data_IF_115195041089
#
_entry.id   IF_115195041089
#
_cell.length_a   1.000
_cell.length_b   1.000
_cell.length_c   1.000
_cell.angle_alpha   90.00
_cell.angle_beta   90.00
_cell.angle_gamma   90.00
#
_symmetry.space_group_name_H-M   'P 1'
#
loop_
_entity.id
_entity.type
_entity.pdbx_description
1 polymer ?
#
# COMPACT_ATOMS: atom_id res chain seq x y z
N UNK A 1 27.08 1.88 47.61
CA UNK A 1 26.12 1.38 46.87
C UNK A 1 24.97 2.09 46.03
N UNK A 2 25.42 1.88 44.67
CA UNK A 2 25.20 2.73 43.34
C UNK A 2 23.89 1.61 42.79
N UNK A 3 22.59 2.07 42.52
CA UNK A 3 21.99 1.06 41.80
C UNK A 3 22.36 1.14 40.66
N UNK A 4 22.06 -0.43 39.99
CA UNK A 4 22.41 -0.92 38.71
C UNK A 4 21.00 -0.42 37.39
N UNK A 5 21.46 0.23 37.03
CA UNK A 5 19.71 0.88 36.00
C UNK A 5 19.74 -0.19 35.29
N UNK A 6 18.80 -1.02 35.29
CA UNK A 6 18.43 -2.11 34.00
C UNK A 6 18.60 -1.46 32.66
N UNK A 7 19.20 -1.68 31.49
CA UNK A 7 19.09 -1.10 29.98
C UNK A 7 18.01 -1.93 29.70
N UNK A 8 16.77 -1.03 29.07
CA UNK A 8 15.65 -1.54 28.22
C UNK A 8 16.30 -2.70 27.21
N UNK A 9 15.87 -3.22 26.51
CA UNK A 9 15.96 -3.39 25.48
C UNK A 9 15.65 -2.65 24.02
N UNK A 10 16.45 -2.43 23.15
CA UNK A 10 16.07 -1.40 22.29
C UNK A 10 15.26 -2.21 20.95
N UNK A 11 13.58 -1.67 20.53
CA UNK A 11 13.26 -2.83 19.75
C UNK A 11 14.06 -2.34 18.63
N UNK A 12 14.24 -3.78 18.27
CA UNK A 12 15.27 -3.76 16.72
C UNK A 12 13.93 -3.27 15.32
N UNK A 13 14.08 -2.25 15.23
CA UNK A 13 12.73 -2.24 13.58
C UNK A 13 13.58 -2.86 12.76
N UNK A 14 13.73 -3.94 12.35
CA UNK A 14 13.88 -4.44 11.62
C UNK A 14 12.39 -3.90 10.57
N UNK A 15 12.70 -4.13 8.73
CA UNK A 15 12.32 -3.89 7.97
C UNK A 15 10.94 -5.26 7.94
N UNK A 16 9.86 -4.51 8.22
CA UNK A 16 8.31 -4.98 8.27
C UNK A 16 8.18 -6.01 7.09
N UNK A 17 8.00 -7.14 7.00
CA UNK A 17 8.03 -8.46 6.09
C UNK A 17 7.04 -7.61 4.95
N UNK A 18 5.92 -6.99 5.17
CA UNK A 18 5.35 -6.29 3.96
C UNK A 18 5.66 -5.09 3.52
N UNK A 19 7.07 -4.73 3.73
CA UNK A 19 7.24 -3.48 3.46
C UNK A 19 7.34 -3.35 1.84
N UNK A 20 6.97 -2.43 1.36
CA UNK A 20 7.52 -1.93 0.32
C UNK A 20 8.65 -1.46 -0.40
N UNK A 21 9.65 -2.19 -1.58
CA UNK A 21 10.84 -1.96 -1.54
C UNK A 21 10.73 -0.51 -2.29
N UNK A 22 11.93 0.03 -1.48
CA UNK A 22 12.29 1.35 -1.54
C UNK A 22 12.54 1.74 -3.03
N UNK A 23 12.64 0.90 -3.99
CA UNK A 23 12.82 1.19 -5.81
C UNK A 23 11.35 1.79 -6.13
N UNK A 24 10.08 1.11 -5.29
CA UNK A 24 8.86 1.13 -5.83
C UNK A 24 8.36 2.41 -5.82
N UNK A 25 8.13 3.37 -6.95
CA UNK A 25 7.54 4.67 -7.18
C UNK A 25 5.98 4.20 -8.04
N UNK A 26 4.98 4.60 -7.55
CA UNK A 26 3.79 4.81 -7.98
C UNK A 26 3.52 5.11 -9.50
N UNK A 27 5.15 6.25 -9.57
CA UNK A 27 4.90 6.85 -11.06
C UNK A 27 5.42 5.72 -12.53
N UNK A 28 5.92 4.97 -11.69
CA UNK A 28 6.41 3.74 -12.41
C UNK A 28 5.50 3.26 -12.96
N UNK A 29 4.14 2.45 -12.80
CA UNK A 29 3.21 2.31 -12.87
C UNK A 29 1.84 3.51 -13.78
N UNK A 30 2.36 4.62 -14.12
CA UNK A 30 1.33 5.54 -14.71
C UNK A 30 1.97 5.54 -16.29
N UNK A 31 2.10 4.58 -16.73
CA UNK A 31 1.71 3.63 -18.49
C UNK A 31 0.56 4.50 -19.39
N UNK A 32 -0.69 4.69 -18.73
CA UNK A 32 -1.69 5.19 -19.32
C UNK A 32 -1.68 6.24 -19.60
N UNK A 33 -0.87 7.55 -18.44
CA UNK A 33 -0.54 9.04 -19.18
C UNK A 33 0.60 9.21 -20.25
N UNK A 34 1.57 8.27 -20.02
CA UNK A 34 2.47 8.18 -21.44
C UNK A 34 1.89 8.13 -22.53
N UNK A 35 0.90 6.80 -22.74
CA UNK A 35 0.27 5.92 -24.27
C UNK A 35 -0.42 7.01 -24.57
N UNK A 36 -1.14 8.27 -23.77
CA UNK A 36 -2.25 8.86 -23.98
C UNK A 36 -1.62 10.08 -24.54
N UNK A 37 -0.45 10.32 -24.17
CA UNK A 37 0.20 11.31 -24.60
C UNK A 37 0.82 11.09 -25.70
N UNK A 38 1.33 10.06 -26.20
CA UNK A 38 2.17 9.41 -27.40
C UNK A 38 0.87 9.06 -28.09
N UNK A 39 0.04 8.59 -27.95
CA UNK A 39 -1.23 8.65 -29.21
C UNK A 39 -1.98 10.14 -29.45
N UNK A 40 -1.47 10.84 -28.57
CA UNK A 40 -2.37 12.65 -28.92
C UNK A 40 -1.27 12.77 -29.92
N UNK A 41 -0.04 12.64 -29.79
CA UNK A 41 1.16 12.73 -30.83
C UNK A 41 0.87 12.50 -32.14
N UNK A 42 0.62 11.19 -32.02
CA UNK A 42 0.46 10.27 -33.42
C UNK A 42 -0.53 10.89 -34.16
N UNK A 43 -1.64 10.76 -33.25
CA UNK A 43 -3.03 11.58 -33.83
C UNK A 43 -3.16 12.92 -34.97
N UNK A 44 -1.70 13.76 -33.83
CA UNK A 44 -1.52 14.83 -34.40
C UNK A 44 -0.92 15.07 -35.85
N UNK A 45 0.22 13.93 -36.02
CA UNK A 45 1.12 13.50 -37.01
C UNK A 45 -0.01 13.45 -38.08
N UNK A 46 -0.66 12.26 -38.13
CA UNK A 46 -1.55 11.61 -39.04
C UNK A 46 -2.27 12.71 -39.66
N UNK A 47 -3.39 13.80 -38.79
CA UNK A 47 -3.76 14.51 -39.41
C UNK A 47 -3.35 16.00 -39.81
N UNK A 48 -1.94 16.10 -39.57
CA UNK A 48 -0.98 16.87 -40.12
C UNK A 48 -0.53 16.56 -41.46
N UNK A 49 -0.25 15.58 -41.73
CA UNK A 49 -0.17 14.58 -43.48
C UNK A 49 -1.13 14.51 -44.20
N UNK A 50 -1.97 14.28 -43.87
CA UNK A 50 -3.20 14.16 -43.92
C UNK A 50 -3.84 15.29 -44.59
N UNK A 51 -3.51 16.77 -44.40
CA UNK A 51 -4.09 17.92 -44.53
C UNK A 51 -5.55 18.16 -44.29
N UNK A 52 -5.80 17.80 -42.97
CA UNK A 52 -7.31 17.54 -42.35
C UNK A 52 -7.31 18.44 -41.42
N UNK A 53 -7.27 19.71 -41.00
CA UNK A 53 -7.48 21.08 -40.42
C UNK A 53 -8.71 20.25 -39.72
N UNK A 54 -8.81 19.23 -38.43
CA UNK A 54 -10.09 19.18 -37.51
C UNK A 54 -10.29 19.75 -36.59
N UNK A 55 -10.81 20.82 -37.10
CA UNK A 55 -11.71 21.77 -35.57
C UNK A 55 -11.65 20.97 -34.65
N UNK A 56 -11.53 21.31 -33.30
CA UNK A 56 -11.50 20.95 -32.20
C UNK A 56 -13.00 20.50 -31.96
N UNK A 57 -13.46 19.16 -32.16
CA UNK A 57 -14.68 18.65 -31.63
C UNK A 57 -14.87 18.76 -29.88
N UNK A 58 -15.92 18.84 -29.79
CA UNK A 58 -16.37 19.48 -28.33
C UNK A 58 -16.56 18.47 -28.00
N UNK A 59 -15.60 17.82 -26.67
CA UNK A 59 -15.63 16.97 -25.96
C UNK A 59 -14.47 16.14 -25.73
N UNK A 60 -14.18 16.17 -25.76
CA UNK A 60 -12.35 15.23 -25.84
C UNK A 60 -11.65 16.66 -24.58
N UNK A 61 -12.08 16.28 -23.21
CA UNK A 61 -11.19 16.64 -22.27
C UNK A 61 -9.80 16.35 -22.04
N UNK A 62 -9.15 17.33 -22.73
CA UNK A 62 -7.73 17.48 -21.89
C UNK A 62 -6.95 16.52 -21.67
N UNK A 63 -6.11 16.23 -23.02
CA UNK A 63 -4.78 15.79 -23.64
C UNK A 63 -4.28 16.75 -24.31
N UNK A 64 -4.03 18.17 -24.21
CA UNK A 64 -3.01 18.62 -25.53
C UNK A 64 -1.88 18.02 -25.12
N UNK A 65 -1.45 17.74 -26.39
CA UNK A 65 -0.54 16.94 -26.70
C UNK A 65 0.84 18.15 -26.64
N UNK A 66 1.51 18.49 -25.42
CA UNK A 66 2.67 19.55 -25.12
C UNK A 66 3.85 18.80 -26.04
N UNK A 67 4.02 19.20 -27.70
CA UNK A 67 4.64 18.46 -27.83
C UNK A 67 4.94 18.08 -29.50
N UNK A 68 5.85 18.10 -30.03
CA UNK A 68 6.17 18.07 -31.91
C UNK A 68 5.35 16.92 -32.11
N UNK A 69 4.75 16.77 -33.20
CA UNK A 69 3.76 16.09 -34.19
C UNK A 69 4.55 14.48 -34.23
N UNK A 70 4.20 13.91 -33.94
CA UNK A 70 4.88 12.43 -34.07
C UNK A 70 5.07 11.92 -35.22
N UNK A 71 5.62 11.96 -36.69
CA UNK A 71 5.75 11.04 -37.89
C UNK A 71 5.40 9.55 -37.12
N UNK A 72 4.78 8.74 -38.46
CA UNK A 72 4.48 7.41 -38.13
C UNK A 72 6.41 6.63 -37.60
N UNK A 73 7.08 7.46 -38.55
CA UNK A 73 8.92 6.80 -38.36
C UNK A 73 9.35 7.58 -36.80
N UNK A 74 8.62 8.14 -36.52
CA UNK A 74 9.24 8.30 -35.04
C UNK A 74 8.66 7.57 -33.63
N UNK A 75 7.71 6.84 -34.14
CA UNK A 75 6.54 6.43 -33.59
C UNK A 75 7.49 5.17 -32.53
N UNK A 76 8.17 4.26 -33.28
CA UNK A 76 9.63 3.67 -32.70
C UNK A 76 10.09 4.03 -31.63
N UNK A 77 10.82 5.22 -31.63
CA UNK A 77 11.90 5.66 -30.74
C UNK A 77 10.83 6.59 -29.53
N UNK A 78 9.64 7.19 -29.87
CA UNK A 78 8.97 8.09 -28.95
C UNK A 78 7.86 7.01 -28.06
N UNK A 79 8.00 5.79 -28.22
CA UNK A 79 7.53 4.52 -27.75
C UNK A 79 8.50 3.57 -26.77
N UNK A 80 9.88 3.51 -26.92
CA UNK A 80 10.62 3.34 -26.20
C UNK A 80 10.68 3.35 -24.53
N UNK A 81 10.36 4.67 -24.49
CA UNK A 81 10.08 4.88 -22.94
C UNK A 81 9.25 4.32 -22.33
N UNK A 82 8.44 4.13 -22.88
CA UNK A 82 7.21 3.17 -22.43
C UNK A 82 7.52 1.78 -22.28
N UNK A 83 8.14 1.24 -23.37
CA UNK A 83 8.31 -0.01 -23.84
C UNK A 83 9.56 -0.13 -22.04
N UNK A 84 10.56 0.73 -21.64
CA UNK A 84 11.51 0.46 -20.83
C UNK A 84 10.55 0.49 -18.99
N UNK A 85 9.73 1.39 -19.71
CA UNK A 85 8.55 1.48 -18.24
C UNK A 85 7.66 0.37 -17.86
N UNK A 86 6.93 -0.01 -18.86
CA UNK A 86 6.34 -1.27 -18.79
C UNK A 86 7.16 -2.59 -18.29
N UNK A 87 8.62 -2.67 -19.04
CA UNK A 87 9.51 -3.86 -18.67
C UNK A 87 9.66 -3.51 -16.87
N UNK A 88 10.30 -2.14 -16.54
CA UNK A 88 10.55 -2.12 -14.80
C UNK A 88 9.30 -2.21 -13.94
N UNK A 89 8.35 -1.66 -14.74
CA UNK A 89 6.79 -2.00 -13.74
C UNK A 89 6.69 -3.35 -13.64
N UNK A 90 6.90 -3.82 -14.58
CA UNK A 90 6.82 -5.68 -14.72
C UNK A 90 7.71 -6.23 -13.28
N UNK A 91 9.20 -5.52 -13.64
CA UNK A 91 9.97 -6.19 -12.93
C UNK A 91 9.56 -6.05 -11.13
N UNK A 92 9.22 -4.48 -11.23
CA UNK A 92 8.79 -4.39 -10.13
C UNK A 92 7.62 -4.85 -8.56
N UNK A 93 6.24 -5.00 -9.77
CA UNK A 93 5.16 -5.80 -9.51
C UNK A 93 5.43 -7.03 -9.08
N UNK A 94 6.92 -7.78 -9.72
CA UNK A 94 6.70 -9.25 -9.29
C UNK A 94 7.94 -9.20 -8.20
N UNK A 95 8.57 -8.24 -7.21
CA UNK A 95 9.12 -7.49 -6.36
C UNK A 95 8.70 -7.90 -4.82
N UNK A 96 7.55 -7.41 -5.13
CA UNK A 96 6.64 -6.43 -4.39
C UNK A 96 5.93 -8.39 -3.28
N UNK A 97 6.14 -7.75 -2.13
CA UNK A 97 5.80 -8.83 -1.11
C UNK A 97 4.57 -9.60 -0.97
N UNK A 98 4.21 -10.71 -0.55
CA UNK A 98 3.00 -11.56 -0.63
C UNK A 98 2.07 -11.09 -1.95
N UNK A 99 2.66 -10.96 -3.18
CA UNK A 99 1.72 -10.98 -4.82
C UNK A 99 1.33 -12.56 -4.59
N UNK A 100 1.89 -13.70 -4.04
CA UNK A 100 1.23 -14.80 -4.89
C UNK A 100 -0.11 -15.15 -3.58
N UNK A 101 -0.58 -14.27 -2.97
CA UNK A 101 -1.84 -14.66 -2.02
C UNK A 101 -2.93 -13.79 -2.23
N UNK A 102 -4.07 -14.76 -2.01
CA UNK A 102 -5.43 -14.03 -2.27
C UNK A 102 -5.75 -13.34 -1.28
N UNK A 103 -6.60 -12.23 -1.52
CA UNK A 103 -7.38 -11.21 -0.48
C UNK A 103 -8.16 -12.36 0.24
N UNK A 104 -8.66 -13.41 0.13
CA UNK A 104 -9.31 -14.52 0.87
C UNK A 104 -8.75 -14.93 2.45
N UNK A 105 -7.65 -15.62 1.89
CA UNK A 105 -6.13 -15.85 2.67
C UNK A 105 -5.54 -14.97 3.55
N UNK A 106 -6.00 -13.74 2.74
CA UNK A 106 -5.25 -12.90 4.15
C UNK A 106 -6.32 -12.18 5.19
N UNK A 107 -7.99 -12.07 4.55
CA UNK A 107 -9.07 -12.09 5.29
C UNK A 107 -8.72 -13.12 6.73
N UNK A 108 -8.77 -13.95 6.21
CA UNK A 108 -8.99 -15.45 7.07
C UNK A 108 -7.40 -15.16 7.94
N UNK A 109 -6.31 -14.66 7.85
CA UNK A 109 -5.10 -14.42 8.60
C UNK A 109 -5.40 -13.25 9.48
N UNK A 110 -6.30 -12.08 8.89
CA UNK A 110 -6.41 -11.28 9.85
C UNK A 110 -7.19 -11.59 10.87
N UNK A 111 -7.91 -12.35 10.58
CA UNK A 111 -9.32 -12.88 11.31
C UNK A 111 -8.53 -13.82 12.45
N UNK A 112 -7.93 -14.34 12.25
CA UNK A 112 -7.11 -15.35 13.43
C UNK A 112 -5.81 -14.46 14.36
N UNK A 113 -5.48 -13.78 13.24
CA UNK A 113 -4.01 -12.82 14.03
C UNK A 113 -5.35 -11.85 15.03
N UNK A 114 -6.52 -11.20 14.78
CA UNK A 114 -7.58 -10.46 16.01
C UNK A 114 -8.00 -11.22 16.80
N UNK A 115 -8.35 -12.79 17.01
CA UNK A 115 -8.59 -13.64 17.84
C UNK A 115 -7.54 -13.67 19.04
N UNK A 116 -6.41 -13.77 18.45
CA UNK A 116 -4.96 -13.98 18.98
C UNK A 116 -5.18 -12.77 19.89
N UNK A 117 -4.92 -11.70 19.69
CA UNK A 117 -4.81 -10.62 19.87
C UNK A 117 -5.78 -10.18 20.98
N UNK A 118 -7.16 -10.56 20.45
CA UNK A 118 -8.27 -10.67 21.91
C UNK A 118 -7.62 -11.20 23.10
N UNK A 119 -7.06 -12.50 22.89
CA UNK A 119 -6.66 -13.72 23.92
C UNK A 119 -5.90 -12.93 24.59
N UNK A 120 -4.99 -12.77 24.06
CA UNK A 120 -3.78 -12.11 24.41
C UNK A 120 -3.98 -10.52 25.84
N UNK A 121 -5.02 -9.92 25.29
CA UNK A 121 -5.64 -8.83 26.01
C UNK A 121 -6.59 -8.91 26.86
N UNK A 122 -7.04 -9.89 26.84
CA UNK A 122 -8.01 -10.86 28.27
C UNK A 122 -6.75 -11.20 29.16
N UNK A 123 -5.93 -12.03 28.71
CA UNK A 123 -4.92 -12.68 29.49
C UNK A 123 -3.76 -11.46 30.65
N UNK A 124 -3.74 -10.37 29.61
CA UNK A 124 -2.90 -9.25 30.13
C UNK A 124 -4.10 -8.93 31.46
N UNK A 125 -5.69 -7.88 30.71
CA UNK A 125 -6.04 -8.13 31.34
C UNK A 125 -6.23 -8.68 32.76
N UNK A 126 -6.73 -10.22 32.74
CA UNK A 126 -6.03 -11.06 34.15
C UNK A 126 -5.10 -10.80 34.74
N UNK A 127 -3.87 -10.81 34.35
CA UNK A 127 -2.43 -10.84 34.89
C UNK A 127 -2.86 -9.11 36.41
N UNK A 128 -3.38 -8.00 35.29
CA UNK A 128 -3.42 -6.87 35.81
C UNK A 128 -4.62 -7.27 36.97
N UNK A 129 -5.23 -7.32 36.87
CA UNK A 129 -6.78 -7.53 37.92
C UNK A 129 -6.31 -8.35 39.21
N UNK A 130 -5.46 -9.73 38.88
CA UNK A 130 -4.52 -10.35 40.26
C UNK A 130 -3.66 -9.05 40.84
N UNK A 131 -2.81 -8.67 39.71
CA UNK A 131 -1.68 -7.57 40.44
C UNK A 131 -2.25 -6.74 41.31
N UNK A 132 -2.88 -5.99 40.76
CA UNK A 132 -4.22 -4.81 41.44
C UNK A 132 -4.89 -5.41 42.74
N UNK A 133 -4.96 -6.68 42.84
CA UNK A 133 -6.52 -7.12 44.16
C UNK A 133 -7.25 -7.34 43.52
N UNK A 134 -8.00 -6.96 42.52
CA UNK A 134 -9.43 -6.68 42.41
C UNK A 134 -10.39 -8.32 42.20
N UNK A 135 -9.37 -9.36 41.70
CA UNK A 135 -10.40 -10.71 41.70
C UNK A 135 -10.40 -10.88 43.07
N UNK A 136 -10.08 -10.63 44.38
CA UNK A 136 -10.14 -11.39 45.69
C UNK A 136 -11.09 -10.39 46.60
N UNK A 137 -11.95 -9.22 46.21
CA UNK A 137 -12.79 -8.53 47.11
C UNK A 137 -14.29 -9.21 46.62
N UNK A 138 -14.69 -9.90 45.83
CA UNK A 138 -16.22 -9.58 45.95
C UNK A 138 -16.78 -11.05 45.98
N UNK A 139 -15.83 -12.27 47.33
CA UNK A 139 -16.24 -13.40 47.84
C UNK A 139 -16.56 -13.21 49.27
N UNK A 140 -15.77 -12.05 50.06
CA UNK A 140 -15.55 -11.84 50.94
C UNK A 140 -16.76 -10.95 51.92
N UNK A 141 -17.83 -10.65 50.84
CA UNK A 141 -18.54 -9.45 51.00
C UNK A 141 -19.94 -10.02 51.52
N UNK A 142 -20.21 -11.19 51.34
CA UNK A 142 -21.81 -11.82 51.10
C UNK A 142 -21.89 -12.67 52.28
N UNK A 143 -21.39 -12.88 52.97
CA UNK A 143 -20.93 -13.82 54.46
C UNK A 143 -21.97 -12.87 56.15
N UNK A 144 -21.48 -11.87 56.00
CA UNK A 144 -21.71 -10.51 57.33
C UNK A 144 -22.67 -10.03 57.36
N UNK A 145 -24.08 -10.63 57.55
CA UNK A 145 -25.30 -9.57 57.54
C UNK A 145 -26.13 -10.57 57.95
N UNK A 146 -26.43 -11.30 58.88
CA UNK A 146 -27.40 -11.81 59.48
C UNK A 146 -26.85 -12.68 60.91
N UNK A 147 -26.84 -11.92 61.84
CA UNK A 147 -27.64 -11.74 63.26
C UNK A 147 -26.97 -11.35 64.10
N UNK A 148 -27.78 -9.97 64.17
CA UNK A 148 -28.43 -9.50 65.52
C UNK A 148 -30.17 -8.80 65.77
#
# INVERSE_FOLDING_TARGET
MSPSSASAPASASGPHPLALPPTFSPDTLDALSELSLVLARVRAGIQSSAGITTEPAPGTTGHNASGPTLSFKDVPGATDGLKHKLQRARAQVRELPDMDRSIAEQDDEIRDLESRIEKQRALLQRLRDEATGRDGKDEVSAGDKMES
#
